data_IF_647264099374
#
_entry.id   IF_647264099374
#
_cell.length_a   1.000
_cell.length_b   1.000
_cell.length_c   1.000
_cell.angle_alpha   90.00
_cell.angle_beta   90.00
_cell.angle_gamma   90.00
#
_symmetry.space_group_name_H-M   'P 1'
#
loop_
_entity.id
_entity.type
_entity.pdbx_description
1 polymer ?
#
# COMPACT_ATOMS: atom_id res chain seq x y z
N UNK A 1 2.48 9.54 14.62
CA UNK A 1 3.32 9.59 13.16
C UNK A 1 4.70 8.94 13.49
N UNK A 2 5.59 9.27 14.00
CA UNK A 2 6.72 9.51 14.14
C UNK A 2 6.74 7.23 14.24
N UNK A 3 6.46 6.55 15.16
CA UNK A 3 6.27 5.34 15.06
C UNK A 3 5.39 4.97 13.87
N UNK A 4 5.05 4.88 12.94
CA UNK A 4 4.73 4.51 12.04
C UNK A 4 5.30 4.53 10.59
N UNK A 5 5.86 6.27 10.66
CA UNK A 5 7.70 6.21 10.04
C UNK A 5 8.50 5.71 10.62
N UNK A 6 9.12 5.07 11.45
CA UNK A 6 9.94 4.14 11.89
C UNK A 6 10.07 2.99 11.76
N UNK A 7 8.67 2.20 11.81
CA UNK A 7 8.33 0.94 10.88
C UNK A 7 8.00 0.57 9.51
N UNK A 8 8.00 1.85 8.81
CA UNK A 8 8.27 1.74 7.39
C UNK A 8 9.84 1.76 7.06
N UNK A 9 10.30 2.48 7.91
CA UNK A 9 12.18 2.54 7.89
C UNK A 9 12.51 1.39 7.84
N UNK A 10 12.40 0.41 8.93
CA UNK A 10 12.30 -0.62 9.18
C UNK A 10 12.27 -1.78 7.81
N UNK A 11 11.14 -1.74 8.00
CA UNK A 11 10.57 -2.35 7.22
C UNK A 11 11.32 -2.76 5.49
N UNK A 12 11.72 -1.30 4.93
CA UNK A 12 12.81 -1.13 4.13
C UNK A 12 13.98 -1.21 3.92
N UNK A 13 14.13 -1.37 5.12
CA UNK A 13 16.02 -1.69 5.18
C UNK A 13 15.55 -3.43 5.63
N UNK A 14 14.96 -4.03 6.06
CA UNK A 14 14.80 -5.16 5.61
C UNK A 14 14.79 -6.21 4.38
N UNK A 15 13.56 -5.05 3.58
CA UNK A 15 13.49 -5.25 1.79
C UNK A 15 15.04 -4.89 1.45
N UNK A 16 15.67 -4.16 1.66
CA UNK A 16 17.15 -4.26 1.21
C UNK A 16 17.80 -4.91 1.18
N UNK A 17 17.79 -5.48 2.80
CA UNK A 17 18.77 -6.68 3.30
C UNK A 17 18.26 -7.92 2.41
N UNK A 18 17.21 -8.07 2.14
CA UNK A 18 16.76 -9.56 1.46
C UNK A 18 16.57 -9.59 0.05
N UNK A 19 16.74 -8.36 -0.54
CA UNK A 19 17.00 -8.28 -1.61
C UNK A 19 18.75 -8.74 -1.96
N UNK A 20 19.63 -7.82 -0.88
CA UNK A 20 21.30 -8.18 -0.92
C UNK A 20 21.54 -9.86 -1.03
N UNK A 21 20.84 -10.44 0.29
CA UNK A 21 21.48 -11.46 0.56
C UNK A 21 20.35 -12.89 -0.23
N UNK A 22 19.82 -12.06 -1.10
CA UNK A 22 18.67 -12.84 -1.64
C UNK A 22 18.08 -13.76 -1.50
N UNK A 23 17.16 -13.33 -0.09
CA UNK A 23 16.19 -14.12 0.76
C UNK A 23 14.74 -13.89 0.41
N UNK A 24 13.87 -14.12 -0.14
CA UNK A 24 12.73 -13.66 -0.11
C UNK A 24 11.94 -13.52 0.90
N UNK A 25 11.94 -14.13 2.38
CA UNK A 25 11.77 -13.91 3.19
C UNK A 25 11.24 -12.91 4.03
N UNK A 26 12.62 -11.36 3.71
CA UNK A 26 12.45 -10.71 4.06
C UNK A 26 11.78 -9.31 3.24
N UNK A 27 11.55 -9.63 2.25
CA UNK A 27 10.88 -8.66 1.39
C UNK A 27 9.00 -8.90 1.79
N UNK A 28 8.67 -9.94 2.70
CA UNK A 28 7.50 -10.35 3.06
C UNK A 28 6.41 -9.30 3.82
N UNK A 29 7.55 -8.32 5.08
CA UNK A 29 6.94 -7.38 6.01
C UNK A 29 6.86 -6.29 5.33
N UNK A 30 7.10 -6.08 4.31
CA UNK A 30 6.85 -4.76 3.50
C UNK A 30 6.06 -5.00 2.81
N UNK A 31 5.96 -5.97 2.03
CA UNK A 31 5.00 -6.16 1.18
C UNK A 31 3.01 -6.55 2.11
N UNK A 32 3.57 -6.84 3.10
CA UNK A 32 2.16 -6.79 4.35
C UNK A 32 2.11 -5.34 4.81
N UNK A 33 2.96 -4.24 4.75
CA UNK A 33 2.83 -3.21 4.98
C UNK A 33 2.06 -2.16 4.45
N UNK A 34 2.75 -2.50 3.24
CA UNK A 34 1.93 -1.63 1.67
C UNK A 34 0.91 -2.54 1.69
N UNK A 35 -0.09 -3.35 1.94
CA UNK A 35 -1.31 -3.94 1.75
C UNK A 35 -1.95 -3.11 2.85
N UNK A 36 -1.72 -3.13 3.89
CA UNK A 36 -2.49 -2.07 5.31
C UNK A 36 -2.31 -0.58 4.93
N UNK A 37 -1.43 -0.57 4.55
CA UNK A 37 -1.44 0.79 3.91
C UNK A 37 -2.68 1.06 2.87
N UNK A 38 -2.60 0.45 2.09
CA UNK A 38 -3.32 0.82 0.84
C UNK A 38 -4.86 0.45 1.20
N UNK A 39 -5.09 -0.48 2.07
CA UNK A 39 -6.29 -0.33 2.75
C UNK A 39 -7.07 0.92 3.43
N UNK A 40 -6.00 0.76 4.34
CA UNK A 40 -6.39 2.21 5.13
C UNK A 40 -6.56 3.79 4.28
N UNK A 41 -5.98 3.89 3.62
CA UNK A 41 -6.15 4.41 2.09
C UNK A 41 -7.59 4.50 1.61
N UNK A 42 -7.63 3.54 1.12
CA UNK A 42 -9.07 3.27 0.55
C UNK A 42 -10.17 3.65 1.47
N UNK A 43 -10.33 3.07 2.96
CA UNK A 43 -11.06 2.90 3.80
C UNK A 43 -11.21 4.84 3.95
N UNK A 44 -10.05 5.64 4.16
CA UNK A 44 -10.60 7.55 4.39
C UNK A 44 -10.80 8.11 3.13
N UNK A 45 -10.69 7.21 1.59
CA UNK A 45 -11.34 7.98 1.03
C UNK A 45 -12.99 7.55 0.90
N UNK A 46 -13.08 6.53 1.26
CA UNK A 46 -14.81 6.14 1.16
C UNK A 46 -15.65 7.21 2.43
N UNK A 47 -14.58 7.04 3.67
CA UNK A 47 -14.94 8.04 4.61
C UNK A 47 -15.52 9.44 3.94
N UNK A 48 -14.43 9.82 3.88
CA UNK A 48 -14.59 11.33 3.16
C UNK A 48 -15.40 11.55 1.75
N UNK A 49 -15.70 10.62 0.93
CA UNK A 49 -16.90 10.95 0.11
C UNK A 49 -17.95 10.58 0.64
N UNK A 50 -18.18 9.57 1.85
CA UNK A 50 -19.60 9.60 2.34
C UNK A 50 -19.81 10.27 3.78
N UNK A 51 -19.09 10.95 3.51
CA UNK A 51 -19.16 12.06 4.77
C UNK A 51 -19.73 13.34 3.71
N UNK A 52 -19.70 13.60 2.70
CA UNK A 52 -19.80 14.79 1.12
C UNK A 52 -20.61 14.38 1.14
N UNK A 53 -21.76 12.94 1.29
CA UNK A 53 -22.89 12.76 0.09
C UNK A 53 -23.31 13.11 1.35
N UNK A 54 -23.40 12.71 2.67
CA UNK A 54 -24.46 12.83 4.07
C UNK A 54 -25.00 14.43 4.59
N UNK A 55 -23.95 15.07 3.97
CA UNK A 55 -23.81 16.45 4.46
C UNK A 55 -22.89 16.80 6.06
N UNK A 56 -23.03 18.33 5.76
CA UNK A 56 -22.05 18.79 6.74
C UNK A 56 -22.68 18.53 8.24
N UNK A 57 -23.48 17.65 8.78
CA UNK A 57 -23.51 17.15 10.37
C UNK A 57 -23.05 15.71 10.13
N UNK A 58 -22.76 15.19 9.27
CA UNK A 58 -22.42 14.07 9.09
C UNK A 58 -20.99 13.58 9.37
N UNK A 59 -20.09 15.08 8.54
CA UNK A 59 -18.56 15.74 8.21
C UNK A 59 -18.26 15.60 9.53
N UNK A 60 -19.18 16.79 10.24
CA UNK A 60 -18.92 17.16 12.00
C UNK A 60 -18.75 15.92 12.91
N UNK A 61 -19.37 14.69 12.51
CA UNK A 61 -19.25 13.28 13.54
C UNK A 61 -18.17 12.54 12.93
N UNK A 62 -17.86 12.86 11.51
CA UNK A 62 -16.89 11.47 10.59
C UNK A 62 -15.65 12.13 11.29
N UNK A 63 -15.46 13.45 10.82
CA UNK A 63 -14.25 14.17 11.17
C UNK A 63 -14.01 14.67 12.33
N UNK A 64 -15.06 15.47 12.77
CA UNK A 64 -15.00 16.25 13.92
C UNK A 64 -14.21 15.44 15.43
N UNK A 65 -14.06 14.09 15.49
CA UNK A 65 -13.30 13.23 16.25
C UNK A 65 -11.49 13.60 15.79
N UNK A 66 -11.30 14.14 14.58
CA UNK A 66 -9.68 13.35 13.97
C UNK A 66 -9.24 15.27 14.03
N UNK A 67 -10.02 15.74 13.47
CA UNK A 67 -9.83 17.63 12.67
C UNK A 67 -10.70 17.99 13.45
N UNK A 68 -10.59 19.67 12.96
CA UNK A 68 -11.53 20.79 13.31
C UNK A 68 -11.79 20.77 11.91
N UNK A 69 -13.30 20.73 11.33
CA UNK A 69 -13.97 20.72 10.07
C UNK A 69 -13.72 22.09 9.77
N UNK A 70 -14.25 23.27 11.27
CA UNK A 70 -14.06 24.74 10.68
C UNK A 70 -12.93 25.30 10.19
N UNK A 71 -11.71 24.51 10.95
CA UNK A 71 -10.58 25.09 10.58
C UNK A 71 -10.14 24.57 8.87
N UNK A 72 -10.74 23.52 8.51
CA UNK A 72 -10.43 22.65 7.57
C UNK A 72 -11.32 23.24 6.07
N UNK A 73 -12.48 24.13 6.24
CA UNK A 73 -12.93 24.46 5.48
C UNK A 73 -12.88 25.94 5.46
N UNK A 74 -11.97 26.63 6.30
CA UNK A 74 -11.42 27.57 6.35
C UNK A 74 -9.85 28.11 5.28
N UNK A 75 -9.21 27.66 5.22
CA UNK A 75 -8.29 27.07 4.86
C UNK A 75 -8.17 25.69 3.36
N UNK A 76 -8.95 24.88 3.23
CA UNK A 76 -8.84 24.49 2.09
C UNK A 76 -10.40 24.22 1.29
N UNK A 77 -11.75 25.51 1.58
CA UNK A 77 -12.82 25.42 0.97
C UNK A 77 -13.58 24.19 1.11
N UNK A 78 -14.99 24.31 1.09
CA UNK A 78 -15.98 23.41 1.88
C UNK A 78 -15.84 22.18 0.76
N UNK A 79 -15.19 21.97 -0.38
CA UNK A 79 -14.72 20.54 -0.87
C UNK A 79 -13.67 20.41 -0.48
N UNK A 80 -13.44 20.67 0.65
CA UNK A 80 -12.01 19.75 1.55
C UNK A 80 -11.83 18.32 1.23
N UNK A 81 -13.31 17.80 1.64
CA UNK A 81 -13.26 16.33 2.05
C UNK A 81 -13.05 15.53 0.26
N UNK A 82 -13.59 16.17 -0.74
CA UNK A 82 -13.30 15.54 -2.12
C UNK A 82 -11.81 15.45 -1.91
N UNK A 83 -11.30 16.31 -1.74
CA UNK A 83 -9.44 16.61 -1.88
C UNK A 83 -8.53 15.39 -1.23
N UNK A 84 -9.22 15.36 -0.01
CA UNK A 84 -9.08 14.60 0.75
C UNK A 84 -9.39 12.65 0.06
N UNK A 85 -10.26 12.34 -0.03
CA UNK A 85 -10.15 11.51 -1.13
C UNK A 85 -9.24 11.36 -2.39
N UNK A 86 -9.20 12.64 -3.03
CA UNK A 86 -8.29 12.12 -4.48
C UNK A 86 -7.28 11.98 -4.20
N UNK A 87 -6.21 12.92 -2.80
CA UNK A 87 -5.05 12.32 -2.34
C UNK A 87 -5.39 11.18 -2.10
N UNK A 88 -5.86 10.44 -1.30
CA UNK A 88 -6.20 9.19 -0.29
C UNK A 88 -6.08 8.01 -1.58
N UNK A 89 -6.94 8.02 -2.75
CA UNK A 89 -7.14 6.90 -4.07
C UNK A 89 -5.89 7.48 -4.91
N UNK A 90 -5.47 8.46 -4.87
CA UNK A 90 -3.70 8.65 -5.71
C UNK A 90 -2.59 7.81 -4.66
N UNK A 91 -2.48 8.00 -3.46
CA UNK A 91 -1.77 7.39 -2.58
C UNK A 91 -1.57 6.20 -2.71
N UNK A 92 -3.44 5.46 -2.79
CA UNK A 92 -3.42 4.07 -2.62
C UNK A 92 -2.85 3.24 -3.73
N UNK A 93 -3.17 4.36 -5.26
CA UNK A 93 -2.50 3.80 -6.46
C UNK A 93 -1.44 3.70 -6.47
N UNK A 94 -0.50 4.49 -5.96
CA UNK A 94 1.09 4.84 -5.73
C UNK A 94 1.39 3.21 -5.05
N UNK A 95 0.94 3.15 -3.49
CA UNK A 95 1.17 2.09 -3.12
C UNK A 95 1.34 0.60 -3.34
N UNK A 96 0.15 0.45 -4.35
CA UNK A 96 -0.24 -0.71 -5.07
C UNK A 96 0.67 -0.92 -6.24
N UNK A 97 0.97 0.16 -6.74
CA UNK A 97 2.02 0.06 -8.00
C UNK A 97 3.23 -0.47 -7.08
N UNK A 98 3.53 -0.02 -5.89
CA UNK A 98 5.46 -0.07 -5.71
C UNK A 98 4.88 -1.46 -4.96
N UNK A 99 4.00 -2.06 -4.36
CA UNK A 99 3.71 -3.13 -4.05
C UNK A 99 3.89 -4.51 -5.39
N UNK A 100 3.38 -4.10 -6.61
CA UNK A 100 3.36 -5.21 -7.36
C UNK A 100 5.17 -5.11 -8.26
N UNK A 101 5.91 -3.91 -7.85
CA UNK A 101 7.46 -3.90 -8.28
C UNK A 101 7.80 -5.05 -7.17
N UNK A 102 7.60 -5.00 -5.93
CA UNK A 102 8.17 -5.39 -4.48
C UNK A 102 8.03 -7.08 -5.09
N UNK A 103 6.81 -6.91 -5.16
CA UNK A 103 5.83 -8.85 -5.48
C UNK A 103 6.83 -9.00 -6.31
N UNK A 104 6.58 -8.58 -7.57
CA UNK A 104 7.74 -8.81 -8.69
C UNK A 104 9.27 -9.54 -8.34
N UNK A 105 9.49 -8.54 -7.42
CA UNK A 105 10.81 -9.10 -6.99
C UNK A 105 10.97 -10.22 -5.98
N UNK A 106 10.16 -10.59 -5.39
CA UNK A 106 9.52 -11.62 -3.91
C UNK A 106 9.59 -12.74 -5.02
N UNK A 107 8.85 -12.60 -6.08
CA UNK A 107 8.37 -14.06 -7.12
C UNK A 107 9.81 -14.14 -7.78
N UNK A 108 11.03 -13.28 -8.42
CA UNK A 108 11.60 -13.54 -9.01
C UNK A 108 12.98 -14.22 -8.39
N UNK A 109 13.20 -13.84 -6.56
CA UNK A 109 14.23 -14.21 -5.64
C UNK A 109 13.77 -15.78 -5.82
N UNK A 110 12.29 -16.28 -5.44
CA UNK A 110 11.43 -17.66 -5.43
C UNK A 110 12.45 -18.76 -6.34
N UNK A 111 11.75 -17.90 -7.76
CA UNK A 111 12.22 -18.49 -8.82
C UNK A 111 13.01 -19.13 -8.98
N UNK A 112 14.22 -17.81 -9.08
CA UNK A 112 15.87 -18.26 -8.93
C UNK A 112 15.99 -19.34 -7.88
N UNK A 113 15.47 -19.19 -6.44
CA UNK A 113 16.34 -20.98 -5.52
C UNK A 113 15.38 -21.63 -6.02
N UNK A 114 14.37 -21.71 -6.73
CA UNK A 114 13.74 -23.03 -7.21
C UNK A 114 14.78 -23.53 -8.18
N UNK A 115 14.79 -22.39 -9.67
CA UNK A 115 15.51 -23.12 -10.62
C UNK A 115 16.90 -23.61 -10.04
N UNK A 116 17.63 -23.07 -9.28
CA UNK A 116 18.90 -23.09 -8.91
C UNK A 116 19.18 -24.97 -8.18
N UNK A 117 18.06 -25.44 -7.26
CA UNK A 117 18.05 -25.80 -6.20
C UNK A 117 17.57 -27.46 -7.08
N UNK A 118 17.15 -27.03 -8.48
CA UNK A 118 16.08 -28.38 -9.35
C UNK A 118 16.79 -28.07 -10.33
N UNK A 119 18.10 -28.52 -11.09
CA UNK A 119 18.96 -27.98 -12.68
C UNK A 119 18.23 -28.92 -13.18
N UNK A 120 17.36 -30.46 -12.84
CA UNK A 120 17.51 -31.77 -13.65
C UNK A 120 15.27 -31.83 -14.25
N UNK A 121 15.15 -30.40 -13.81
CA UNK A 121 13.71 -30.25 -14.54
C UNK A 121 13.97 -30.72 -15.90
N UNK A 122 13.75 -31.25 -16.73
CA UNK A 122 13.43 -31.23 -18.17
C UNK A 122 12.16 -30.84 -18.65
N UNK A 123 12.27 -29.97 -19.49
CA UNK A 123 11.12 -28.95 -20.05
C UNK A 123 10.90 -30.02 -20.97
N UNK A 124 9.43 -30.76 -20.53
CA UNK A 124 8.79 -31.98 -20.93
C UNK A 124 8.21 -30.59 -22.14
N UNK A 125 9.32 -30.71 -23.36
CA UNK A 125 8.35 -30.03 -24.33
C UNK A 125 7.16 -30.82 -25.30
N UNK A 126 6.01 -30.22 -24.49
CA UNK A 126 4.67 -30.74 -25.69
C UNK A 126 4.66 -30.08 -26.54
N UNK A 127 5.25 -30.93 -27.56
CA UNK A 127 5.89 -30.97 -28.97
C UNK A 127 4.13 -32.31 -29.04
N UNK A 128 3.10 -31.18 -29.24
CA UNK A 128 1.58 -31.87 -29.21
C UNK A 128 1.92 -32.15 -30.76
N UNK A 129 1.98 -33.17 -31.83
CA UNK A 129 2.34 -34.13 -33.20
C UNK A 129 0.47 -34.29 -32.90
#
# INVERSE_FOLDING_TARGET
MVGILAFAAVTTSLMIYGIITEQAKYLWPQMAFMHIEAVLLVISAIVSITSMSMGIQTTHRLFGAFVSVHEMEDHFGPIWPFNMAVLSFFGAAIVVWFYIIVRGAYDFILDKEYFTKSPNIEMVKKVAL
#
